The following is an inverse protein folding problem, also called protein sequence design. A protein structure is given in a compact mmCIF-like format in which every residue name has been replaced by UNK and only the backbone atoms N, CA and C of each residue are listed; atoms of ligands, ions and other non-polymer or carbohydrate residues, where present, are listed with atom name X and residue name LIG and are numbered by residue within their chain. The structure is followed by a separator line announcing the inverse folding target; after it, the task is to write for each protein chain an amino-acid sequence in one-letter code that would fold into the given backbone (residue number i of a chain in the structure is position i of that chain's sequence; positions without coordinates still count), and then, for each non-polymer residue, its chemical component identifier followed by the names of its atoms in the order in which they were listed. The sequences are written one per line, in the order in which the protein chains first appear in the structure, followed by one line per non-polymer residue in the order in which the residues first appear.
data_IF_138135546402
#
_entry.id   IF_138135546402
#
_cell.length_a   1.000
_cell.length_b   1.000
_cell.length_c   1.000
_cell.angle_alpha   90.00
_cell.angle_beta   90.00
_cell.angle_gamma   90.00
#
_symmetry.space_group_name_H-M   'P 1'
#
loop_
_entity.id
_entity.type
_entity.pdbx_description
1 polymer ?
#
# COMPACT_ATOMS: atom_id res chain seq x y z
N UNK A 1 12.28 14.19 -9.10
CA UNK A 1 10.99 13.24 -9.47
C UNK A 1 10.94 12.75 -10.76
N UNK A 2 11.71 11.71 -11.01
CA UNK A 2 11.83 11.09 -12.43
C UNK A 2 10.79 10.01 -13.14
N UNK A 3 10.48 9.45 -12.17
CA UNK A 3 9.90 8.26 -13.23
C UNK A 3 8.39 7.73 -12.95
N UNK A 4 7.54 7.65 -13.92
CA UNK A 4 6.84 6.94 -14.50
C UNK A 4 6.14 5.23 -14.63
N UNK A 5 4.81 5.11 -14.74
CA UNK A 5 4.62 3.92 -14.72
C UNK A 5 3.26 3.50 -15.93
N UNK A 6 3.73 4.59 -17.61
CA UNK A 6 2.67 4.52 -18.55
C UNK A 6 3.77 5.01 -19.97
N UNK A 7 3.70 3.90 -20.30
CA UNK A 7 4.52 4.10 -21.94
C UNK A 7 3.82 3.04 -23.21
N UNK A 8 2.69 3.37 -23.90
CA UNK A 8 1.92 2.89 -25.27
C UNK A 8 2.88 2.86 -26.43
N UNK A 9 3.80 2.75 -25.82
CA UNK A 9 4.81 2.60 -27.51
C UNK A 9 4.83 0.93 -27.59
N UNK A 10 4.67 0.11 -26.96
CA UNK A 10 4.72 -1.61 -26.97
C UNK A 10 3.52 -1.89 -26.94
N UNK A 11 2.39 -1.88 -25.88
CA UNK A 11 1.21 -2.49 -25.32
C UNK A 11 1.34 -2.57 -24.08
N UNK A 12 2.77 -3.27 -23.72
CA UNK A 12 3.72 -3.56 -22.66
C UNK A 12 3.92 -2.74 -21.27
N UNK A 13 3.57 -3.04 -20.20
CA UNK A 13 3.52 -2.20 -18.66
C UNK A 13 5.20 -1.84 -18.94
N UNK A 14 5.60 -1.02 -18.59
CA UNK A 14 7.08 -0.61 -18.23
C UNK A 14 7.72 -0.10 -17.05
N UNK A 15 8.34 -0.22 -15.94
CA UNK A 15 8.97 -0.04 -15.13
C UNK A 15 9.68 1.54 -14.85
N UNK A 16 9.17 2.84 -15.39
CA UNK A 16 10.06 3.72 -15.18
C UNK A 16 9.03 5.16 -16.02
N UNK A 17 10.04 6.36 -15.92
CA UNK A 17 10.24 7.65 -16.58
C UNK A 17 8.94 8.79 -16.70
N UNK A 18 9.03 9.37 -15.22
CA UNK A 18 8.12 10.73 -14.65
C UNK A 18 6.87 11.25 -16.05
N UNK A 19 5.75 11.67 -15.70
CA UNK A 19 4.65 13.02 -15.62
C UNK A 19 3.71 12.92 -14.51
N UNK A 20 3.54 14.54 -14.25
CA UNK A 20 2.92 14.65 -13.41
C UNK A 20 1.33 14.53 -13.35
N UNK A 21 0.75 13.59 -14.57
CA UNK A 21 -0.58 13.57 -15.15
C UNK A 21 -1.27 12.08 -14.52
N UNK A 22 -0.70 11.25 -13.78
CA UNK A 22 -1.33 9.95 -13.41
C UNK A 22 -2.11 9.94 -11.93
N UNK A 23 -3.11 9.38 -12.27
CA UNK A 23 -4.09 9.31 -10.93
C UNK A 23 -3.18 8.53 -9.90
N UNK A 24 -3.05 9.23 -8.51
CA UNK A 24 -2.40 8.40 -7.17
C UNK A 24 -2.08 7.49 -7.39
N UNK A 25 -3.59 6.14 -7.75
CA UNK A 25 -3.73 4.89 -7.52
C UNK A 25 -2.53 4.16 -8.72
N UNK A 26 -2.18 4.82 -9.63
CA UNK A 26 -1.06 4.02 -10.13
C UNK A 26 0.38 4.26 -9.71
N UNK A 27 0.39 5.73 -9.01
CA UNK A 27 1.91 5.58 -8.10
C UNK A 27 2.00 4.54 -6.89
N UNK A 28 1.00 4.14 -6.63
CA UNK A 28 0.45 3.62 -4.84
C UNK A 28 0.98 2.19 -5.48
N UNK A 29 0.41 1.71 -6.75
CA UNK A 29 0.10 0.25 -7.19
C UNK A 29 1.79 -0.26 -7.15
N UNK A 30 2.38 0.13 -7.47
CA UNK A 30 4.27 0.06 -7.78
C UNK A 30 4.78 0.53 -6.37
N UNK A 31 4.63 1.88 -6.12
CA UNK A 31 5.43 2.07 -4.66
C UNK A 31 4.90 1.20 -3.54
N UNK A 32 3.90 0.13 -3.14
CA UNK A 32 3.07 -0.58 -2.59
C UNK A 32 3.41 -2.06 -3.03
N UNK A 33 3.90 -2.18 -4.28
CA UNK A 33 4.11 -3.64 -4.57
C UNK A 33 5.05 -4.19 -4.08
N UNK A 34 5.08 -5.68 -3.60
CA UNK A 34 6.04 -6.22 -3.18
C UNK A 34 7.46 -6.17 -4.04
N UNK A 35 8.85 -6.00 -3.72
CA UNK A 35 9.97 -5.86 -3.91
C UNK A 35 10.24 -4.69 -4.85
N UNK A 36 9.18 -3.69 -5.11
CA UNK A 36 9.21 -2.46 -5.84
C UNK A 36 9.76 -1.43 -5.17
N UNK A 37 8.70 -1.50 -4.00
CA UNK A 37 9.28 -0.25 -2.54
C UNK A 37 10.89 -0.57 -2.48
N UNK A 38 11.84 -1.60 -2.05
CA UNK A 38 12.68 -1.22 -1.26
C UNK A 38 13.31 -1.10 -2.78
N UNK A 39 13.51 -1.00 -4.43
CA UNK A 39 14.37 -0.96 -5.86
C UNK A 39 13.94 0.73 -5.43
N UNK A 40 12.60 1.36 -5.65
CA UNK A 40 12.75 2.38 -5.65
C UNK A 40 13.34 3.52 -4.42
N UNK A 41 13.50 2.46 -3.31
CA UNK A 41 14.06 3.47 -2.35
C UNK A 41 16.26 3.68 -2.29
N UNK A 42 16.56 2.55 -2.87
CA UNK A 42 17.17 2.57 -3.03
C UNK A 42 17.96 3.17 -3.72
N UNK A 43 17.17 3.41 -5.04
CA UNK A 43 17.63 5.10 -6.03
C UNK A 43 17.36 5.80 -5.37
N UNK A 44 16.55 6.31 -4.60
CA UNK A 44 16.06 7.53 -4.50
C UNK A 44 16.89 8.21 -3.15
N UNK A 45 17.61 7.01 -2.15
CA UNK A 45 18.53 6.84 -1.39
C UNK A 45 19.84 7.82 -1.66
N UNK A 46 20.45 7.37 -2.97
CA UNK A 46 21.59 7.63 -3.52
C UNK A 46 21.68 9.12 -4.00
N UNK A 47 20.48 10.08 -4.43
CA UNK A 47 20.38 11.07 -5.04
C UNK A 47 20.03 12.26 -4.13
N UNK A 48 19.67 12.15 -2.97
CA UNK A 48 19.39 13.05 -1.74
C UNK A 48 20.36 13.42 -0.48
N UNK A 49 20.77 14.59 -0.42
CA UNK A 49 21.86 14.74 0.79
C UNK A 49 21.13 13.99 1.83
N UNK A 50 19.88 14.81 2.21
CA UNK A 50 19.48 14.37 3.64
C UNK A 50 19.04 12.99 3.92
N UNK A 51 19.23 12.09 3.02
CA UNK A 51 18.76 10.70 2.80
C UNK A 51 20.06 10.11 4.05
N UNK A 52 20.84 11.03 4.80
CA UNK A 52 21.97 10.54 5.40
C UNK A 52 21.37 9.00 6.16
N UNK A 53 19.80 8.78 7.46
CA UNK A 53 19.59 8.04 7.79
C UNK A 53 19.12 7.15 6.97
N UNK A 54 18.67 7.02 6.14
CA UNK A 54 17.90 5.77 5.06
C UNK A 54 19.09 4.89 4.82
N UNK A 55 20.07 5.87 3.95
CA UNK A 55 21.52 5.10 4.29
C UNK A 55 21.82 4.58 5.01
N UNK A 56 22.19 4.61 6.38
CA UNK A 56 22.34 4.39 7.30
C UNK A 56 21.47 2.61 7.60
N UNK A 57 20.40 3.16 7.14
CA UNK A 57 19.00 1.62 6.98
C UNK A 57 19.50 0.43 6.05
N UNK A 58 19.83 1.10 4.89
CA UNK A 58 20.37 0.74 3.79
C UNK A 58 21.16 -0.35 3.79
N UNK A 59 22.41 0.17 4.56
CA UNK A 59 23.32 -0.56 4.83
C UNK A 59 23.70 -1.49 5.78
N UNK A 60 22.11 -2.13 6.39
CA UNK A 60 21.97 -3.06 6.74
C UNK A 60 21.71 -3.87 5.46
N UNK A 61 21.03 -3.98 4.68
CA UNK A 61 20.56 -4.74 3.80
C UNK A 61 22.17 -5.44 2.73
N UNK A 62 22.59 -4.02 2.73
CA UNK A 62 24.41 -4.47 1.87
C UNK A 62 25.05 -5.34 2.97
N UNK A 63 24.70 -5.55 4.12
CA UNK A 63 25.38 -6.47 5.46
C UNK A 63 24.84 -7.88 4.90
N UNK A 64 23.37 -7.82 5.19
CA UNK A 64 22.85 -9.15 4.93
C UNK A 64 22.77 -9.83 3.62
N UNK A 65 23.29 -9.06 2.39
CA UNK A 65 23.84 -9.73 1.13
C UNK A 65 24.98 -10.20 1.45
N UNK A 66 25.74 -9.54 1.74
CA UNK A 66 27.38 -9.63 1.79
C UNK A 66 27.79 -11.22 2.94
N UNK A 67 26.82 -11.03 4.01
CA UNK A 67 26.40 -11.98 4.81
C UNK A 67 25.19 -12.56 5.48
N UNK A 68 24.61 -13.55 4.41
CA UNK A 68 23.36 -14.06 4.37
C UNK A 68 23.05 -14.65 5.97
N UNK A 69 24.41 -15.10 7.00
CA UNK A 69 23.97 -15.28 8.01
C UNK A 69 23.82 -14.72 9.10
N UNK A 70 23.96 -13.26 8.97
CA UNK A 70 23.48 -11.46 9.69
C UNK A 70 22.47 -11.52 9.35
N UNK A 71 21.71 -11.62 8.33
CA UNK A 71 19.85 -11.67 7.75
C UNK A 71 19.51 -12.45 9.07
N UNK A 72 18.32 -11.85 8.76
CA UNK A 72 17.23 -13.04 9.87
C UNK A 72 16.79 -13.62 9.34
N UNK A 73 16.41 -14.94 9.88
CA UNK A 73 16.36 -16.60 9.49
C UNK A 73 15.53 -16.58 8.07
N UNK A 74 15.93 -16.93 7.09
CA UNK A 74 14.74 -17.45 5.90
C UNK A 74 14.57 -15.89 4.74
N UNK A 75 15.33 -14.87 5.47
CA UNK A 75 15.25 -13.49 4.44
C UNK A 75 15.77 -13.42 3.08
N UNK A 76 16.66 -13.87 3.18
CA UNK A 76 17.52 -14.17 1.58
C UNK A 76 16.49 -14.87 0.46
N UNK A 77 15.51 -16.24 1.10
CA UNK A 77 15.11 -17.18 0.51
C UNK A 77 13.49 -15.88 0.51
N UNK A 78 13.21 -15.40 1.36
CA UNK A 78 11.66 -14.91 0.94
C UNK A 78 12.00 -14.06 0.17
N UNK A 79 12.94 -12.86 -0.04
CA UNK A 79 13.34 -12.33 -1.07
C UNK A 79 13.23 -12.84 -2.50
N UNK A 80 13.73 -13.59 -2.44
CA UNK A 80 14.04 -14.62 -3.91
C UNK A 80 12.80 -15.29 -4.67
N UNK A 81 11.74 -15.54 -3.23
CA UNK A 81 10.71 -16.04 -4.10
C UNK A 81 9.36 -15.01 -4.29
N UNK A 82 9.77 -13.87 -3.67
CA UNK A 82 8.65 -12.47 -3.62
C UNK A 82 9.49 -12.03 -5.26
N UNK A 83 10.41 -12.02 -5.42
CA UNK A 83 11.34 -11.81 -6.74
C UNK A 83 10.22 -12.63 -8.16
N UNK A 84 10.37 -13.88 -7.87
CA UNK A 84 9.81 -14.95 -8.74
C UNK A 84 8.39 -14.38 -8.74
N UNK A 85 8.31 -14.32 -7.95
CA UNK A 85 6.66 -14.41 -7.84
C UNK A 85 6.25 -12.88 -8.39
N UNK A 86 6.65 -11.68 -8.41
CA UNK A 86 6.29 -10.72 -9.35
C UNK A 86 6.98 -10.50 -10.38
N UNK A 87 7.93 -11.10 -10.84
CA UNK A 87 8.36 -10.94 -12.02
C UNK A 87 7.38 -12.17 -13.20
N UNK A 88 7.00 -12.99 -12.59
CA UNK A 88 6.18 -14.02 -13.08
C UNK A 88 4.99 -13.39 -13.27
N UNK A 89 4.48 -13.00 -12.17
CA UNK A 89 3.41 -11.91 -12.17
C UNK A 89 2.88 -11.03 -13.61
N UNK A 90 3.96 -10.38 -13.26
CA UNK A 90 4.23 -9.23 -14.51
C UNK A 90 4.17 -9.57 -15.92
N UNK A 91 4.87 -11.09 -16.32
CA UNK A 91 5.40 -11.50 -17.15
C UNK A 91 6.94 -10.57 -17.55
N UNK A 92 7.16 -10.56 -16.79
CA UNK A 92 9.44 -9.76 -17.04
C UNK A 92 9.80 -10.98 -17.41
N UNK A 93 10.24 -10.95 -18.43
CA UNK A 93 10.96 -11.79 -19.80
C UNK A 93 12.51 -11.46 -19.22
N UNK A 94 12.78 -9.94 -19.34
CA UNK A 94 14.26 -9.78 -19.66
C UNK A 94 14.52 -8.49 -18.23
N UNK A 95 15.85 -8.10 -17.56
CA UNK A 95 15.90 -6.91 -16.28
C UNK A 95 16.97 -6.24 -17.18
N UNK A 96 17.12 -5.33 -17.59
CA UNK A 96 17.98 -4.02 -17.95
C UNK A 96 18.55 -3.15 -16.77
N UNK A 97 19.79 -3.28 -16.54
CA UNK A 97 20.18 -2.39 -15.72
C UNK A 97 21.60 -1.80 -16.45
N UNK A 98 21.29 -0.51 -16.12
CA UNK A 98 22.14 0.74 -16.42
C UNK A 98 22.99 1.10 -15.64
N UNK A 99 24.35 0.58 -15.16
CA UNK A 99 25.09 0.95 -14.51
C UNK A 99 25.40 2.17 -14.09
N UNK A 100 25.44 3.24 -14.79
CA UNK A 100 25.74 4.86 -14.97
C UNK A 100 24.76 5.03 -13.96
N UNK A 101 23.36 4.69 -14.07
CA UNK A 101 21.90 5.47 -13.37
C UNK A 101 21.66 4.43 -12.19
N UNK A 102 21.94 3.47 -11.65
CA UNK A 102 21.66 2.75 -10.33
C UNK A 102 23.11 2.86 -9.15
N UNK A 103 22.67 3.01 -8.21
CA UNK A 103 23.55 2.78 -7.16
C UNK A 103 24.29 1.10 -6.94
N UNK A 104 25.45 0.86 -6.87
CA UNK A 104 26.01 -0.28 -6.73
C UNK A 104 25.09 -1.21 -5.52
N UNK A 105 24.62 -0.81 -4.70
CA UNK A 105 23.89 -1.68 -4.02
C UNK A 105 22.72 -2.33 -4.65
N UNK A 106 21.87 -1.10 -5.27
CA UNK A 106 20.74 -2.27 -6.17
C UNK A 106 21.55 -3.04 -6.83
N UNK A 107 22.15 -3.06 -7.72
CA UNK A 107 22.20 -4.10 -8.88
C UNK A 107 22.75 -5.45 -8.23
N UNK A 108 23.80 -4.89 -6.87
CA UNK A 108 24.16 -6.11 -5.80
C UNK A 108 22.96 -6.94 -5.22
N UNK A 109 21.65 -5.99 -5.22
CA UNK A 109 20.28 -6.68 -4.49
C UNK A 109 19.98 -7.61 -5.58
N UNK A 110 19.92 -6.80 -6.90
CA UNK A 110 19.08 -7.19 -7.73
C UNK A 110 19.53 -8.84 -8.32
N UNK A 111 21.18 -8.83 -8.31
CA UNK A 111 21.71 -10.25 -8.62
C UNK A 111 21.45 -11.12 -7.71
N UNK A 112 21.20 -10.93 -6.46
CA UNK A 112 21.04 -12.08 -5.05
C UNK A 112 19.89 -12.05 -5.25
N UNK A 113 18.95 -11.52 -5.90
CA UNK A 113 17.31 -11.70 -5.54
C UNK A 113 17.03 -12.32 -6.75
N UNK A 114 16.76 -11.76 -8.05
CA UNK A 114 16.10 -12.08 -8.96
C UNK A 114 16.69 -13.20 -10.09
N UNK A 115 15.73 -13.67 -10.38
CA UNK A 115 16.44 -15.03 -10.99
C UNK A 115 17.27 -15.18 -12.14
N UNK A 116 18.22 -13.89 -12.34
CA UNK A 116 18.79 -13.91 -13.72
C UNK A 116 19.70 -14.74 -14.54
N UNK A 117 19.96 -14.96 -15.61
CA UNK A 117 21.00 -15.10 -16.63
C UNK A 117 21.41 -14.11 -17.25
N UNK A 118 22.82 -13.88 -17.36
CA UNK A 118 23.36 -12.65 -18.35
C UNK A 118 23.20 -13.16 -19.63
N UNK A 119 22.72 -12.10 -20.57
CA UNK A 119 22.21 -11.90 -21.74
C UNK A 119 23.46 -11.41 -22.49
N UNK A 120 23.51 -10.20 -22.24
CA UNK A 120 24.69 -9.13 -22.92
C UNK A 120 24.88 -8.15 -21.89
N UNK A 121 26.10 -7.57 -22.44
CA UNK A 121 26.47 -6.63 -21.72
C UNK A 121 27.92 -5.95 -22.94
N UNK A 122 27.05 -4.25 -22.58
CA UNK A 122 27.33 -3.09 -23.53
C UNK A 122 28.09 -1.85 -22.72
N UNK A 123 29.51 -1.52 -22.46
CA UNK A 123 29.74 -0.69 -21.36
C UNK A 123 28.88 -0.31 -20.33
N UNK A 124 27.73 0.32 -20.12
CA UNK A 124 27.77 0.66 -18.28
C UNK A 124 26.56 -0.38 -18.67
N UNK A 125 25.31 -0.57 -19.57
CA UNK A 125 24.20 -1.94 -19.77
C UNK A 125 24.78 -3.36 -19.79
N UNK A 126 24.20 -3.65 -18.65
CA UNK A 126 23.90 -5.15 -18.72
C UNK A 126 22.27 -5.61 -18.98
N UNK A 127 22.36 -7.11 -19.95
CA UNK A 127 21.16 -7.03 -19.99
C UNK A 127 21.03 -8.51 -19.62
N UNK A 128 20.07 -9.10 -18.90
CA UNK A 128 19.69 -10.36 -18.16
C UNK A 128 18.43 -11.10 -18.53
N UNK A 129 18.36 -12.03 -18.70
CA UNK A 129 17.22 -12.83 -19.24
C UNK A 129 16.64 -13.28 -17.82
N UNK A 130 15.42 -13.33 -17.43
CA UNK A 130 14.50 -14.08 -16.49
C UNK A 130 14.32 -15.41 -16.76
N UNK A 131 14.64 -16.33 -15.58
CA UNK A 131 14.36 -17.81 -15.55
C UNK A 131 13.41 -18.37 -15.20
N UNK A 132 12.63 -18.55 -15.73
CA UNK A 132 11.29 -19.33 -15.90
C UNK A 132 11.66 -20.74 -15.16
N UNK A 133 11.78 -20.31 -13.94
CA UNK A 133 11.89 -21.92 -13.22
C UNK A 133 10.13 -22.43 -12.76
N UNK A 134 10.56 -23.56 -12.62
CA UNK A 134 9.51 -24.34 -12.32
C UNK A 134 8.13 -23.53 -10.99
N UNK A 135 8.39 -22.70 -10.42
CA UNK A 135 8.13 -21.77 -9.27
C UNK A 135 6.81 -21.13 -9.77
N UNK A 136 5.46 -22.22 -9.42
CA UNK A 136 4.12 -21.81 -9.68
C UNK A 136 3.50 -20.46 -8.84
N UNK A 137 2.69 -20.06 -9.53
CA UNK A 137 1.73 -18.78 -9.27
C UNK A 137 1.25 -19.55 -7.87
N UNK A 138 0.99 -19.04 -6.78
CA UNK A 138 0.89 -19.53 -5.56
C UNK A 138 -0.92 -19.83 -5.76
N UNK A 139 -1.88 -21.11 -5.51
CA UNK A 139 -2.85 -21.08 -6.19
C UNK A 139 -4.01 -20.32 -5.36
N UNK A 140 -3.66 -19.74 -3.69
CA UNK A 140 -4.60 -19.23 -2.95
C UNK A 140 -3.76 -18.02 -2.62
N UNK A 141 -3.96 -16.98 -2.68
CA UNK A 141 -3.55 -15.56 -2.44
C UNK A 141 -4.40 -14.72 -1.44
N UNK A 142 -3.81 -14.74 -0.40
CA UNK A 142 -4.05 -13.14 0.56
C UNK A 142 -3.95 -11.82 -0.54
N UNK A 143 -5.05 -10.76 -0.10
CA UNK A 143 -5.25 -10.21 -1.12
C UNK A 143 -4.74 -8.63 -0.56
N UNK A 144 -4.53 -8.70 0.93
CA UNK A 144 -4.26 -8.10 1.85
C UNK A 144 -2.48 -7.52 1.68
N UNK A 145 -2.03 -8.68 1.30
CA UNK A 145 0.05 -8.42 1.93
C UNK A 145 -0.01 -9.20 0.24
N UNK A 146 1.61 -9.55 0.65
CA UNK A 146 2.33 -9.92 -0.45
C UNK A 146 1.81 -9.94 -1.74
N UNK A 147 2.21 -11.14 -2.37
CA UNK A 147 2.12 -10.64 -4.11
C UNK A 147 0.60 -10.30 -4.38
N UNK A 148 -0.34 -11.20 -3.77
CA UNK A 148 -1.71 -10.69 -3.35
C UNK A 148 -2.34 -9.19 -3.77
N UNK A 149 -1.02 -7.96 -3.63
CA UNK A 149 -1.61 -6.57 -4.20
C UNK A 149 -1.72 -6.38 -5.28
N UNK A 150 -0.29 -7.38 -6.18
CA UNK A 150 -0.69 -6.91 -7.53
C UNK A 150 -2.00 -7.38 -8.36
N UNK A 151 -2.62 -7.67 -7.49
CA UNK A 151 -4.08 -8.54 -8.21
C UNK A 151 -5.11 -7.16 -7.99
N UNK A 152 -4.72 -6.26 -7.45
CA UNK A 152 -5.45 -4.92 -7.28
C UNK A 152 -5.35 -3.95 -8.21
N UNK A 153 -6.23 -3.88 -8.96
CA UNK A 153 -6.24 -2.80 -9.94
C UNK A 153 -7.20 -1.06 -9.18
N UNK A 154 -7.76 -0.45 -9.90
CA UNK A 154 -8.46 0.30 -9.17
C UNK A 154 -9.69 0.28 -8.90
N UNK A 155 -10.34 1.16 -7.50
CA UNK A 155 -11.59 0.70 -7.08
C UNK A 155 -11.37 0.16 -5.83
N UNK A 156 -10.50 -0.68 -5.46
CA UNK A 156 -10.44 -1.10 -4.25
C UNK A 156 -10.02 -0.15 -3.22
N UNK A 157 -10.36 -0.66 -1.94
CA UNK A 157 -9.58 0.37 -0.73
C UNK A 157 -7.61 0.07 -0.81
N UNK A 158 -7.03 1.05 0.11
CA UNK A 158 -5.90 0.71 -0.05
C UNK A 158 -5.57 -0.45 0.88
N UNK A 159 -4.18 -1.08 0.79
CA UNK A 159 -4.00 -2.07 1.59
C UNK A 159 -3.35 -0.90 2.89
N UNK A 160 -4.06 -1.57 4.47
CA UNK A 160 -3.52 -0.97 5.06
C UNK A 160 -3.07 -1.83 6.42
N UNK A 161 -2.16 -1.89 7.62
CA UNK A 161 -2.02 -2.24 8.66
C UNK A 161 -3.15 -2.18 9.71
N UNK A 162 -3.86 -3.17 9.55
CA UNK A 162 -5.29 -3.02 10.94
C UNK A 162 -4.01 -3.30 12.07
N UNK A 163 -4.52 -1.92 13.01
CA UNK A 163 -3.73 -2.01 14.28
C UNK A 163 -4.36 -2.67 15.17
N UNK A 164 -5.84 -3.71 15.34
CA UNK A 164 -5.93 -4.44 16.26
C UNK A 164 -6.24 -5.56 15.24
N UNK A 165 -6.18 -6.49 15.67
CA UNK A 165 -6.70 -8.30 14.74
C UNK A 165 -7.90 -8.24 14.18
N UNK A 166 -8.33 -8.18 13.10
CA UNK A 166 -9.86 -8.30 12.48
C UNK A 166 -10.01 -10.05 12.72
N UNK A 167 -10.81 -10.39 12.75
CA UNK A 167 -11.27 -11.86 12.38
C UNK A 167 -10.78 -12.46 11.22
N UNK A 168 -11.00 -12.08 10.06
CA UNK A 168 -10.58 -11.94 8.52
C UNK A 168 -9.97 -10.55 8.38
N UNK A 169 -8.53 -10.82 7.37
CA UNK A 169 -7.79 -9.23 7.07
C UNK A 169 -9.31 -9.62 5.60
N UNK A 170 -8.99 -8.29 5.02
CA UNK A 170 -9.93 -8.06 4.31
C UNK A 170 -9.54 -6.56 2.96
N UNK A 171 -9.68 -6.31 1.40
CA UNK A 171 -9.67 -5.48 1.31
C UNK A 171 -11.09 -5.14 0.73
N UNK A 172 -11.33 -3.57 0.14
CA UNK A 172 -12.70 -3.37 -0.49
C UNK A 172 -13.35 -2.89 -1.14
N UNK A 173 -13.88 -3.18 -2.13
CA UNK A 173 -14.61 -2.93 -3.47
C UNK A 173 -15.28 -1.66 -3.11
N UNK A 174 -14.79 -0.50 -3.19
CA UNK A 174 -15.79 0.49 -2.87
C UNK A 174 -16.26 1.89 -4.33
N UNK A 175 -16.45 1.02 -4.99
CA UNK A 175 -16.96 1.42 -6.42
C UNK A 175 -18.18 0.36 -6.82
N UNK A 176 -18.96 0.95 -7.60
CA UNK A 176 -19.85 -0.18 -8.40
C UNK A 176 -18.58 -0.81 -9.62
N UNK A 177 -17.72 -0.75 -9.72
CA UNK A 177 -16.87 -1.40 -10.75
C UNK A 177 -15.48 -0.95 -10.47
N UNK A 178 -14.74 -2.26 -9.41
CA UNK A 178 -13.46 -2.56 -9.40
C UNK A 178 -12.71 -3.24 -10.57
N UNK A 179 -10.94 -2.95 -10.77
CA UNK A 179 -10.60 -4.21 -11.74
C UNK A 179 -9.79 -4.58 -10.68
N UNK A 180 -9.79 -6.43 -11.50
CA UNK A 180 -8.58 -7.06 -10.64
C UNK A 180 -7.58 -7.87 -12.11
N UNK A 181 -6.40 -7.77 -11.65
CA UNK A 181 -5.06 -8.27 -12.66
C UNK A 181 -4.75 -9.56 -12.04
N UNK A 182 -4.89 -10.32 -13.49
CA UNK A 182 -4.59 -11.72 -13.40
C UNK A 182 -3.54 -12.24 -13.92
N UNK A 183 -2.72 -12.94 -13.40
CA UNK A 183 -1.14 -13.39 -14.02
C UNK A 183 -2.04 -14.37 -15.13
N UNK A 184 -1.23 -14.26 -16.62
CA UNK A 184 -1.49 -14.93 -17.57
C UNK A 184 -1.21 -16.40 -17.12
N UNK A 185 -2.27 -17.46 -17.56
CA UNK A 185 -1.24 -18.81 -17.74
C UNK A 185 -2.18 -19.18 -18.82
N UNK A 186 -1.83 -20.21 -19.87
CA UNK A 186 -2.39 -20.99 -20.63
C UNK A 186 -3.38 -22.01 -20.04
N UNK A 187 -3.50 -22.00 -18.75
CA UNK A 187 -4.16 -23.07 -17.97
C UNK A 187 -5.37 -22.35 -17.32
N UNK A 188 -5.26 -21.07 -17.38
CA UNK A 188 -6.41 -20.18 -16.68
C UNK A 188 -8.02 -20.65 -16.93
N UNK A 189 -8.84 -21.16 -15.87
CA UNK A 189 -10.33 -21.14 -16.50
C UNK A 189 -11.37 -20.55 -15.37
N UNK A 190 -10.28 -20.06 -14.67
CA UNK A 190 -11.39 -18.77 -13.81
C UNK A 190 -10.78 -18.37 -12.24
N UNK A 191 -11.07 -18.14 -11.31
CA UNK A 191 -11.00 -17.98 -9.92
C UNK A 191 -12.17 -17.95 -9.17
N UNK A 192 -11.61 -18.13 -7.83
CA UNK A 192 -12.87 -18.07 -6.76
C UNK A 192 -12.17 -17.10 -5.72
N UNK A 193 -13.20 -16.33 -5.33
CA UNK A 193 -12.86 -14.62 -4.53
C UNK A 193 -13.62 -15.36 -2.98
N UNK A 194 -12.54 -15.32 -1.41
CA UNK A 194 -13.63 -14.96 -0.81
C UNK A 194 -14.01 -13.77 -0.09
N UNK A 195 -14.99 -13.80 -0.41
CA UNK A 195 -16.25 -12.52 -0.18
C UNK A 195 -16.76 -12.42 0.62
N UNK A 196 -17.65 -11.03 0.85
CA UNK A 196 -18.99 -11.18 1.56
C UNK A 196 -19.23 -9.58 1.70
N UNK A 197 -20.83 -9.20 1.87
CA UNK A 197 -21.26 -8.15 1.35
C UNK A 197 -22.04 -7.68 2.84
N UNK A 198 -21.74 -6.35 3.10
CA UNK A 198 -22.52 -5.73 4.30
C UNK A 198 -23.65 -5.71 4.64
N UNK A 199 -24.72 -6.38 3.80
CA UNK A 199 -26.27 -6.15 3.46
C UNK A 199 -26.61 -6.76 2.09
N UNK A 200 -27.60 -6.98 2.60
CA UNK A 200 -28.43 -8.15 1.40
C UNK A 200 -28.69 -8.13 0.05
N UNK A 201 -28.66 -8.92 -0.42
CA UNK A 201 -28.97 -8.83 -2.10
C UNK A 201 -27.93 -8.16 -3.18
N UNK A 202 -26.47 -8.74 -2.54
CA UNK A 202 -25.15 -8.37 -3.16
C UNK A 202 -25.02 -9.74 -4.47
N UNK A 203 -24.96 -8.91 -5.75
CA UNK A 203 -24.43 -9.31 -6.69
C UNK A 203 -23.01 -8.89 -7.51
N UNK A 204 -22.50 -10.01 -7.96
CA UNK A 204 -21.00 -9.28 -8.91
C UNK A 204 -21.31 -10.08 -9.91
N UNK A 205 -20.86 -9.28 -11.03
CA UNK A 205 -20.48 -9.51 -12.40
C UNK A 205 -19.10 -9.37 -12.89
N UNK A 206 -18.97 -10.55 -13.22
CA UNK A 206 -17.10 -10.52 -14.05
C UNK A 206 -17.47 -10.14 -15.28
N UNK A 207 -16.47 -9.17 -15.65
CA UNK A 207 -16.83 -8.26 -16.86
C UNK A 207 -14.84 -8.57 -17.59
N UNK A 208 -15.07 -8.82 -18.92
CA UNK A 208 -14.20 -9.17 -19.60
C UNK A 208 -14.20 -8.89 -20.89
N UNK A 209 -13.09 -7.84 -21.08
CA UNK A 209 -13.56 -6.60 -22.82
C UNK A 209 -14.68 -6.08 -22.75
N UNK A 210 -15.49 -5.70 -21.91
CA UNK A 210 -16.43 -5.02 -21.90
C UNK A 210 -17.73 -6.05 -21.52
N UNK A 211 -17.97 -6.83 -21.96
CA UNK A 211 -18.50 -8.08 -21.76
C UNK A 211 -18.84 -8.75 -20.59
N UNK A 212 -20.19 -9.04 -19.83
CA UNK A 212 -20.73 -9.97 -18.80
C UNK A 212 -20.29 -11.59 -18.95
N UNK A 213 -19.22 -12.33 -18.50
CA UNK A 213 -18.81 -14.23 -18.86
C UNK A 213 -19.57 -14.18 -17.57
N UNK A 214 -19.50 -13.94 -16.70
CA UNK A 214 -19.97 -14.44 -15.41
C UNK A 214 -21.09 -13.72 -14.48
N UNK A 215 -21.65 -14.41 -13.20
CA UNK A 215 -22.34 -13.61 -12.31
C UNK A 215 -22.71 -14.42 -11.19
N UNK A 216 -21.97 -13.48 -9.72
CA UNK A 216 -22.79 -14.54 -8.94
C UNK A 216 -23.16 -13.95 -7.75
N UNK A 217 -23.69 -14.04 -6.80
CA UNK A 217 -24.88 -13.62 -5.49
C UNK A 217 -23.45 -13.77 -4.64
N UNK A 218 -23.27 -12.17 -3.80
CA UNK A 218 -22.58 -11.88 -2.43
C UNK A 218 -23.45 -12.44 -1.23
N UNK A 219 -22.92 -13.57 -0.21
CA UNK A 219 -23.26 -13.46 1.04
C UNK A 219 -23.01 -12.38 1.70
N UNK A 220 -24.08 -12.61 2.71
CA UNK A 220 -24.01 -12.22 4.27
C UNK A 220 -22.87 -12.72 4.92
N UNK A 221 -21.99 -13.29 4.67
CA UNK A 221 -21.33 -14.12 5.21
C UNK A 221 -19.53 -14.32 4.83
N UNK A 222 -18.45 -15.03 4.90
CA UNK A 222 -17.46 -14.96 4.01
C UNK A 222 -17.81 -16.88 3.61
N UNK A 223 -18.14 -16.47 2.15
CA UNK A 223 -17.68 -17.41 1.45
C UNK A 223 -16.95 -17.39 -0.25
N UNK A 224 -16.19 -18.76 -0.43
CA UNK A 224 -16.05 -18.69 -1.62
C UNK A 224 -16.71 -18.65 -2.70
N UNK A 225 -16.85 -17.85 -3.65
CA UNK A 225 -17.68 -17.24 -4.80
C UNK A 225 -17.13 -17.62 -5.90
N UNK A 226 -17.08 -18.58 -6.76
CA UNK A 226 -16.36 -19.06 -7.95
C UNK A 226 -16.70 -18.62 -9.51
N UNK A 227 -16.21 -17.61 -10.31
CA UNK A 227 -16.45 -17.61 -11.86
C UNK A 227 -15.71 -18.68 -12.43
N UNK A 228 -16.54 -19.12 -13.36
CA UNK A 228 -15.83 -20.15 -14.01
C UNK A 228 -15.37 -19.43 -15.95
N UNK A 229 -14.15 -19.01 -16.34
CA UNK A 229 -14.33 -18.24 -17.33
C UNK A 229 -12.82 -18.88 -18.01
N UNK A 230 -12.39 -18.54 -19.32
CA UNK A 230 -11.21 -18.76 -19.58
C UNK A 230 -10.92 -17.82 -20.50
N UNK A 231 -9.65 -17.15 -20.51
CA UNK A 231 -9.05 -16.34 -21.13
C UNK A 231 -9.38 -16.45 -22.98
N UNK A 232 -8.82 -15.18 -23.58
CA UNK A 232 -8.65 -15.74 -25.22
C UNK A 232 -7.22 -16.33 -25.61
N UNK A 233 -6.98 -16.95 -27.05
CA UNK A 233 -6.00 -17.95 -27.20
C UNK A 233 -4.94 -16.56 -26.98
N UNK A 234 -5.05 -15.22 -27.59
CA UNK A 234 -4.10 -14.79 -27.84
C UNK A 234 -4.07 -13.81 -26.45
N UNK A 235 -4.49 -14.00 -25.61
CA UNK A 235 -4.08 -12.96 -24.26
C UNK A 235 -2.60 -13.00 -23.99
N UNK A 236 -2.01 -11.79 -23.69
CA UNK A 236 -0.35 -11.85 -23.77
C UNK A 236 -0.54 -11.28 -21.90
N UNK A 237 0.20 -11.95 -21.34
CA UNK A 237 0.88 -10.63 -19.87
C UNK A 237 -0.20 -10.62 -19.03
N UNK A 238 -0.46 -9.15 -18.42
CA UNK A 238 -1.08 -9.30 -16.95
C UNK A 238 -1.82 -9.12 -17.27
N UNK A 239 -3.72 -9.80 -17.08
CA UNK A 239 -4.73 -9.95 -17.99
C UNK A 239 -6.10 -9.23 -16.92
N UNK A 240 -6.33 -8.08 -17.33
CA UNK A 240 -7.16 -6.49 -16.33
C UNK A 240 -8.59 -7.38 -16.65
N UNK A 241 -9.17 -7.88 -15.60
CA UNK A 241 -10.53 -7.67 -15.51
C UNK A 241 -11.28 -6.93 -14.60
N UNK A 242 -12.70 -6.80 -15.07
CA UNK A 242 -13.50 -6.13 -13.60
C UNK A 242 -14.52 -6.97 -13.17
N UNK A 243 -14.38 -6.18 -11.89
CA UNK A 243 -15.70 -6.82 -11.13
C UNK A 243 -16.53 -5.96 -11.19
N UNK A 244 -18.32 -6.03 -11.54
CA UNK A 244 -19.15 -4.84 -11.09
C UNK A 244 -20.15 -5.59 -10.69
N UNK A 245 -20.21 -4.34 -9.03
CA UNK A 245 -21.08 -4.95 -8.30
C UNK A 245 -22.41 -4.28 -8.59
N UNK A 246 -23.91 -4.95 -8.20
CA UNK A 246 -24.70 -3.71 -8.54
C UNK A 246 -25.46 -3.31 -7.34
N UNK A 247 -24.46 -3.24 -6.18
CA UNK A 247 -24.99 -1.94 -4.86
C UNK A 247 -23.95 -1.63 -4.67
N UNK A 248 -23.97 -0.52 -3.78
CA UNK A 248 -23.19 0.47 -2.86
C UNK A 248 -23.90 0.43 -1.79
N UNK A 249 -23.28 0.15 -0.64
CA UNK A 249 -24.36 -0.43 0.77
C UNK A 249 -23.35 1.31 1.45
N UNK A 250 -24.03 2.54 1.98
CA UNK A 250 -23.20 3.51 2.91
C UNK A 250 -23.21 3.23 4.33
N UNK A 251 -21.54 3.64 4.37
CA UNK A 251 -21.39 3.23 6.02
C UNK A 251 -22.69 3.68 7.30
N UNK A 252 -23.88 4.63 6.51
CA UNK A 252 -24.33 5.08 7.60
C UNK A 252 -25.44 4.07 7.48
N UNK A 253 -25.63 3.21 6.71
CA UNK A 253 -26.76 2.35 6.65
C UNK A 253 -26.11 0.38 7.21
N UNK A 254 -25.45 0.43 7.65
CA UNK A 254 -24.42 -1.11 7.53
C UNK A 254 -23.36 -0.73 9.20
N UNK A 255 -24.10 0.66 10.11
CA UNK A 255 -22.98 0.98 11.63
C UNK A 255 -22.84 -0.22 12.35
N UNK A 256 -23.62 -1.40 12.35
CA UNK A 256 -23.48 -2.22 12.82
C UNK A 256 -22.89 -3.67 12.20
N UNK A 257 -21.83 -3.53 11.38
CA UNK A 257 -21.80 -4.40 10.84
C UNK A 257 -19.85 -4.27 10.99
N UNK A 258 -19.84 -5.84 12.10
CA UNK A 258 -18.25 -5.50 12.45
C UNK A 258 -17.12 -6.50 11.77
N UNK A 259 -17.26 -6.05 10.72
CA UNK A 259 -15.71 -6.29 9.50
C UNK A 259 -16.06 -4.98 9.17
N UNK A 260 -17.08 -3.83 9.49
CA UNK A 260 -16.44 -2.60 8.81
C UNK A 260 -15.98 -1.64 10.13
N UNK A 261 -16.51 -1.49 11.10
CA UNK A 261 -16.58 -0.84 12.38
C UNK A 261 -15.49 -2.04 13.46
N UNK A 262 -15.34 -0.87 14.41
CA UNK A 262 -14.41 -1.84 15.68
C UNK A 262 -15.33 -2.19 16.21
N UNK A 263 -15.31 -3.02 16.87
CA UNK A 263 -16.33 -4.29 17.39
C UNK A 263 -16.16 -4.33 18.69
N UNK A 264 -15.36 -2.92 19.15
CA UNK A 264 -15.64 -3.05 20.89
C UNK A 264 -16.73 -2.31 21.84
N UNK A 265 -16.67 -2.32 22.86
CA UNK A 265 -18.04 -1.87 23.57
C UNK A 265 -18.20 -0.22 23.24
N UNK A 266 -17.63 0.26 22.47
CA UNK A 266 -17.98 1.83 22.01
C UNK A 266 -17.82 2.09 20.76
N UNK A 267 -18.92 2.09 20.09
CA UNK A 267 -19.41 2.39 18.46
C UNK A 267 -18.23 3.50 17.87
N UNK A 268 -16.90 3.20 17.78
CA UNK A 268 -16.18 4.00 17.04
C UNK A 268 -15.91 3.94 15.64
N UNK A 269 -15.83 5.51 14.91
CA UNK A 269 -15.49 5.60 13.29
C UNK A 269 -14.53 3.99 12.61
N UNK A 270 -14.78 4.36 11.66
CA UNK A 270 -13.71 3.59 10.72
C UNK A 270 -12.33 4.49 10.23
N UNK A 271 -11.35 4.31 10.81
CA UNK A 271 -10.51 5.04 11.13
C UNK A 271 -9.29 4.39 9.15
N UNK A 272 -9.27 5.33 8.06
CA UNK A 272 -7.75 4.93 7.86
C UNK A 272 -7.14 5.85 8.01
N UNK A 273 -5.54 5.90 8.12
CA UNK A 273 -4.07 7.36 8.38
C UNK A 273 -3.26 6.66 7.34
N UNK A 274 -3.43 7.53 6.21
CA UNK A 274 -2.04 7.39 5.60
C UNK A 274 -0.97 8.16 5.10
N UNK A 275 0.06 8.21 5.19
CA UNK A 275 0.91 9.30 5.28
C UNK A 275 2.47 8.86 3.78
N UNK A 276 2.75 9.36 3.36
CA UNK A 276 4.02 9.11 2.32
C UNK A 276 4.81 10.50 1.94
N UNK A 277 5.57 10.80 2.09
CA UNK A 277 6.65 11.05 1.69
C UNK A 277 7.21 11.12 0.59
N UNK A 278 7.94 12.33 -0.49
CA UNK A 278 7.75 12.56 -1.77
C UNK A 278 8.36 11.57 -2.99
N UNK A 279 8.94 10.25 -2.27
CA UNK A 279 9.50 9.13 -2.63
C UNK A 279 8.18 7.82 -3.31
N UNK A 280 7.46 8.21 -2.17
CA UNK A 280 6.61 7.26 -2.17
C UNK A 280 5.48 7.22 -2.28
N UNK A 281 5.15 8.46 -2.12
CA UNK A 281 3.64 8.66 -2.57
C UNK A 281 3.19 10.25 -2.41
N UNK A 282 3.86 11.17 -1.96
CA UNK A 282 3.50 12.73 -1.29
C UNK A 282 1.99 12.47 -1.73
N UNK A 283 1.33 12.16 -0.19
CA UNK A 283 0.15 12.48 0.57
C UNK A 283 -0.20 12.22 1.95
N UNK A 284 -0.68 13.21 2.60
CA UNK A 284 -1.22 12.85 3.63
C UNK A 284 -2.49 12.66 3.86
N UNK A 285 -3.34 11.13 3.98
CA UNK A 285 -4.38 11.04 3.86
C UNK A 285 -5.96 10.75 5.43
N UNK A 286 -6.10 11.33 5.74
CA UNK A 286 -7.03 10.67 7.17
C UNK A 286 -8.26 10.48 7.06
N UNK A 287 -8.84 9.67 6.42
CA UNK A 287 -10.14 9.24 6.30
C UNK A 287 -10.73 8.73 7.40
N UNK A 288 -12.06 9.72 8.10
CA UNK A 288 -12.80 9.23 8.95
C UNK A 288 -14.31 8.91 8.53
N UNK A 289 -14.47 7.13 8.27
CA UNK A 289 -15.93 6.69 8.20
C UNK A 289 -15.63 7.05 6.17
N UNK A 290 -14.00 6.95 6.07
CA UNK A 290 -13.93 7.26 4.26
C UNK A 290 -14.17 8.26 3.64
N UNK A 291 -14.13 9.17 5.12
CA UNK A 291 -14.23 10.78 4.19
C UNK A 291 -13.10 11.15 4.44
N UNK A 292 -12.03 11.74 3.79
CA UNK A 292 -10.99 12.11 3.89
C UNK A 292 -10.93 13.64 4.52
N UNK A 293 -10.35 13.89 5.52
CA UNK A 293 -10.48 14.75 6.88
C UNK A 293 -8.92 15.82 6.68
N UNK A 294 -8.22 14.94 6.28
CA UNK A 294 -6.85 15.72 5.90
C UNK A 294 -7.04 16.75 5.55
N UNK A 295 -5.95 18.18 5.74
CA UNK A 295 -6.00 19.16 4.49
C UNK A 295 -4.99 18.80 3.41
N UNK A 296 -3.81 17.61 3.58
CA UNK A 296 -3.21 16.84 2.60
C UNK A 296 -1.64 17.94 1.55
N UNK A 297 -1.45 18.86 3.17
CA UNK A 297 -0.46 19.92 2.46
C UNK A 297 0.63 18.99 2.90
N UNK A 298 1.93 19.48 3.06
CA UNK A 298 3.26 19.91 3.21
C UNK A 298 3.02 19.25 4.54
N UNK A 299 4.45 18.52 5.43
CA UNK A 299 4.38 18.32 6.70
C UNK A 299 3.64 17.69 7.69
N UNK A 300 3.41 17.72 9.03
CA UNK A 300 2.35 17.44 9.23
C UNK A 300 1.12 17.82 9.19
N UNK A 301 -0.17 16.74 8.97
CA UNK A 301 -1.49 16.89 8.87
C UNK A 301 -1.95 16.51 10.22
N UNK A 302 -3.07 16.56 10.45
CA UNK A 302 -3.30 16.44 12.09
C UNK A 302 -5.37 16.67 12.10
N UNK A 303 -5.35 15.71 12.52
CA UNK A 303 -7.17 15.39 12.71
C UNK A 303 -7.64 15.29 14.05
N UNK A 304 -8.30 16.28 14.88
CA UNK A 304 -8.62 16.13 16.01
C UNK A 304 -10.50 15.78 16.18
N UNK A 305 -10.76 14.40 16.66
CA UNK A 305 -12.20 13.49 16.78
C UNK A 305 -12.36 14.00 18.42
N UNK A 306 -13.50 14.23 18.03
CA UNK A 306 -14.51 14.11 19.84
C UNK A 306 -14.05 12.68 19.99
N UNK A 307 -14.20 12.27 21.00
CA UNK A 307 -13.59 10.79 21.79
C UNK A 307 -15.17 10.46 22.14
N UNK A 308 -16.16 10.35 22.28
CA UNK A 308 -17.08 9.98 22.34
C UNK A 308 -18.04 9.83 21.03
N UNK A 309 -18.27 10.34 20.29
CA UNK A 309 -18.93 10.71 19.00
C UNK A 309 -18.45 10.44 17.88
N UNK A 310 -16.82 10.62 17.91
CA UNK A 310 -15.87 10.22 16.36
C UNK A 310 -15.98 11.45 15.63
N UNK A 311 -16.69 12.57 16.46
CA UNK A 311 -17.40 13.33 15.03
C UNK A 311 -15.65 14.37 14.88
N UNK A 312 -15.48 15.16 13.62
CA UNK A 312 -14.38 15.72 13.49
C UNK A 312 -14.35 16.92 14.08
N UNK A 313 -14.03 17.54 15.33
CA UNK A 313 -13.82 18.92 15.84
C UNK A 313 -12.97 20.01 14.82
N UNK A 314 -11.69 19.44 14.43
CA UNK A 314 -10.88 20.09 14.22
C UNK A 314 -9.80 19.65 13.05
N UNK A 315 -9.05 20.30 11.90
CA UNK A 315 -8.31 19.61 11.09
C UNK A 315 -7.01 20.76 10.24
N UNK A 316 -5.42 20.43 10.49
CA UNK A 316 -4.98 21.47 10.73
C UNK A 316 -3.69 21.15 9.86
N UNK A 317 -2.93 21.48 9.20
CA UNK A 317 -1.43 21.07 8.60
C UNK A 317 -0.08 21.97 9.17
N UNK A 318 0.90 21.76 9.19
CA UNK A 318 2.21 22.64 9.76
C UNK A 318 3.29 21.87 9.13
N UNK A 319 3.74 22.97 7.90
CA UNK A 319 5.04 22.40 7.28
C UNK A 319 5.95 22.93 7.97
N UNK A 320 6.32 21.89 8.49
CA UNK A 320 8.10 21.89 9.31
C UNK A 320 8.44 21.67 8.71
N UNK A 321 8.33 21.44 7.54
CA UNK A 321 9.86 21.61 6.17
C UNK A 321 9.94 23.11 6.17
N UNK A 322 9.40 24.28 5.31
CA UNK A 322 9.60 25.16 4.76
C UNK A 322 8.76 26.40 5.95
N UNK A 323 8.50 25.97 7.10
CA UNK A 323 8.12 27.31 7.80
C UNK A 323 8.58 27.12 9.38
N UNK A 324 9.61 27.99 9.54
CA UNK A 324 10.28 27.92 11.24
C UNK A 324 9.45 28.30 11.98
N UNK A 325 8.13 28.91 12.22
CA UNK A 325 7.08 28.89 13.30
C UNK A 325 6.09 27.82 12.84
N UNK A 326 6.36 26.86 12.41
CA UNK A 326 5.28 25.63 12.35
C UNK A 326 4.93 24.44 13.14
N UNK A 327 6.10 24.68 13.72
CA UNK A 327 6.76 23.55 14.96
C UNK A 327 5.94 24.00 16.47
N UNK A 328 6.33 25.64 16.69
CA UNK A 328 5.51 26.74 17.56
C UNK A 328 4.09 26.33 17.31
N UNK A 329 3.85 26.26 16.61
CA UNK A 329 2.07 26.30 16.10
C UNK A 329 1.59 25.34 16.41
N UNK A 330 2.32 23.79 15.82
CA UNK A 330 1.73 22.82 15.94
C UNK A 330 1.93 22.08 17.44
N UNK A 331 2.71 22.35 18.39
CA UNK A 331 3.28 22.59 19.39
C UNK A 331 1.84 23.47 20.61
N UNK A 332 1.59 24.53 19.87
CA UNK A 332 0.44 25.17 20.92
C UNK A 332 -1.05 24.56 20.28
N UNK A 333 -1.07 23.97 18.90
CA UNK A 333 -2.42 23.75 18.83
C UNK A 333 -2.61 21.81 19.51
N UNK A 334 -1.79 21.15 19.44
CA UNK A 334 -1.62 20.36 20.41
C UNK A 334 -1.66 20.12 21.87
N UNK A 335 -1.15 21.13 22.08
CA UNK A 335 -1.24 22.16 23.94
C UNK A 335 -2.95 22.53 24.35
N UNK A 336 -3.59 23.14 23.16
CA UNK A 336 -5.38 23.40 23.46
C UNK A 336 -5.93 22.31 23.31
N UNK A 337 -6.09 20.61 23.02
CA UNK A 337 -6.77 19.89 22.92
C UNK A 337 -7.11 19.19 24.02
N UNK A 338 -8.08 19.39 24.44
CA UNK A 338 -8.74 18.25 25.96
C UNK A 338 -8.25 17.35 25.95
N UNK A 339 -8.20 17.00 26.98
CA UNK A 339 -7.44 15.33 27.33
C UNK A 339 -8.74 14.32 27.10
N UNK A 340 -8.15 13.06 26.82
CA UNK A 340 -8.76 12.29 26.25
C UNK A 340 -9.59 12.49 24.95
N UNK A 341 -9.40 13.46 23.94
CA UNK A 341 -9.19 13.53 22.37
C UNK A 341 -8.80 12.69 21.57
N UNK A 342 -9.33 12.55 20.69
CA UNK A 342 -7.99 11.46 19.50
C UNK A 342 -7.93 12.49 18.69
N UNK A 343 -6.36 12.61 18.52
CA UNK A 343 -5.67 12.84 17.36
C UNK A 343 -4.53 12.04 16.66
N UNK A 344 -5.47 12.14 15.27
CA UNK A 344 -5.20 11.22 13.81
C UNK A 344 -3.91 11.97 13.16
N UNK A 345 -2.91 11.43 12.77
CA UNK A 345 -1.50 12.33 12.13
C UNK A 345 -1.13 11.58 10.97
N UNK A 346 -0.99 12.48 9.65
CA UNK A 346 -0.01 11.94 8.61
C UNK A 346 0.85 12.83 8.26
N UNK A 347 2.31 12.37 7.58
CA UNK A 347 3.12 13.36 7.10
C UNK A 347 3.19 13.10 5.55
N UNK A 348 3.30 14.69 4.59
CA UNK A 348 3.31 14.46 3.08
C UNK A 348 4.91 15.20 3.03
N UNK A 349 5.42 15.20 1.71
CA UNK A 349 6.48 15.03 1.71
C UNK A 349 7.36 15.08 2.52
N UNK A 350 7.82 16.08 3.33
CA UNK A 350 8.88 16.61 4.28
C UNK A 350 8.41 17.09 5.27
N UNK A 351 8.71 16.78 6.89
CA UNK A 351 8.49 17.17 8.19
C UNK A 351 9.43 17.38 8.82
N UNK A 352 10.62 16.94 8.98
CA UNK A 352 11.80 16.91 9.64
C UNK A 352 12.69 18.32 10.09
N UNK A 353 13.05 19.06 8.88
CA UNK A 353 14.12 20.09 8.83
C UNK A 353 13.94 20.75 10.15
N UNK A 354 12.44 21.34 9.69
CA UNK A 354 12.19 22.62 11.04
C UNK A 354 11.60 21.79 12.54
N UNK A 355 11.45 20.37 12.46
CA UNK A 355 10.97 19.67 13.58
C UNK A 355 11.67 20.61 14.81
N UNK A 356 10.82 21.09 15.33
CA UNK A 356 11.66 21.30 17.43
C UNK A 356 11.41 20.07 18.25
N UNK A 357 12.46 20.21 19.24
CA UNK A 357 12.06 19.49 20.30
C UNK A 357 10.99 19.92 21.38
N UNK A 358 10.39 21.13 21.32
CA UNK A 358 8.69 21.58 21.54
C UNK A 358 7.74 20.68 21.37
N UNK A 359 7.65 20.81 19.62
CA UNK A 359 7.50 19.68 18.73
C UNK A 359 6.87 18.52 19.22
N UNK A 360 8.24 18.05 19.48
CA UNK A 360 8.16 16.47 19.55
C UNK A 360 7.96 16.03 20.87
N UNK A 361 8.19 17.14 21.78
CA UNK A 361 7.49 16.88 23.42
C UNK A 361 6.10 17.30 23.21
N UNK A 362 5.24 17.73 22.72
CA UNK A 362 3.55 18.15 22.01
C UNK A 362 3.52 16.87 21.84
N UNK A 363 3.44 16.52 20.81
CA UNK A 363 3.29 14.84 20.16
C UNK A 363 3.62 13.93 21.72
N UNK A 364 4.75 14.05 22.08
CA UNK A 364 4.77 12.59 23.18
C UNK A 364 3.55 12.72 24.18
N UNK A 365 2.59 14.07 24.20
CA UNK A 365 1.66 14.71 24.93
C UNK A 365 0.24 13.52 24.58
N UNK A 366 0.45 13.20 23.02
CA UNK A 366 -0.93 12.63 22.79
C UNK A 366 -0.09 10.83 22.28
N UNK A 367 0.66 10.54 23.31
CA UNK A 367 1.69 9.26 23.07
C UNK A 367 2.55 9.22 22.01
N UNK A 368 2.98 9.86 21.10
CA UNK A 368 3.50 9.44 20.08
C UNK A 368 5.11 9.54 20.49
N UNK A 369 5.92 8.56 20.41
CA UNK A 369 6.87 8.41 20.54
C UNK A 369 8.17 8.44 19.30
N UNK A 370 7.91 8.40 18.24
CA UNK A 370 8.32 8.63 17.07
C UNK A 370 8.70 10.34 17.13
N UNK A 371 10.05 9.90 16.94
CA UNK A 371 11.06 11.53 16.47
C UNK A 371 11.91 11.49 14.93
N UNK A 372 11.08 12.31 14.42
CA UNK A 372 11.18 12.40 13.03
C UNK A 372 12.89 13.35 12.91
N UNK A 373 13.49 13.88 13.27
CA UNK A 373 14.44 14.59 13.20
C UNK A 373 15.38 14.41 13.15
N UNK A 374 15.71 14.60 11.59
CA UNK A 374 17.12 13.57 11.03
C UNK A 374 16.56 12.16 10.18
N UNK A 375 15.04 12.73 9.81
CA UNK A 375 14.41 11.59 9.26
C UNK A 375 13.32 12.17 7.88
N UNK A 376 14.18 12.61 6.70
CA UNK A 376 13.99 13.41 5.80
C UNK A 376 13.22 12.34 4.77
N UNK A 377 11.77 13.08 4.69
CA UNK A 377 10.82 12.64 4.38
C UNK A 377 9.96 10.98 4.41
N UNK A 378 10.71 10.41 5.49
CA UNK A 378 9.64 9.31 6.18
C UNK A 378 7.99 9.70 6.18
N UNK A 379 7.51 8.50 6.06
CA UNK A 379 6.08 8.61 6.10
C UNK A 379 5.74 8.16 7.69
N UNK A 380 4.90 8.58 8.72
CA UNK A 380 4.51 8.65 9.71
C UNK A 380 3.09 8.68 9.77
N UNK A 381 2.39 7.82 10.15
CA UNK A 381 1.11 7.70 10.60
C UNK A 381 0.72 7.52 11.70
N UNK A 382 -0.05 8.02 12.73
CA UNK A 382 -0.45 7.79 13.96
C UNK A 382 -1.70 8.14 13.94
N UNK A 383 -2.30 7.52 15.86
CA UNK A 383 -3.72 7.46 15.97
C UNK A 383 -3.01 7.75 17.44
N UNK A 384 -3.42 8.72 18.38
CA UNK A 384 -2.75 9.11 19.30
C UNK A 384 -4.32 9.57 20.64
N UNK A 385 -3.81 9.65 21.63
CA UNK A 385 -4.83 10.38 22.84
C UNK A 385 -5.09 11.13 23.14
N UNK A 386 -5.28 12.66 23.93
CA UNK A 386 -4.66 13.40 24.35
C UNK A 386 -4.35 12.92 25.94
N UNK A 387 -2.78 13.15 26.66
CA UNK A 387 -2.97 12.82 27.75
C UNK A 387 -2.55 11.15 27.79
N UNK A 388 -2.08 10.69 27.02
CA UNK A 388 -1.32 8.88 26.82
C UNK A 388 0.00 9.59 27.23
N UNK A 389 0.99 8.21 27.67
CA UNK A 389 1.82 8.28 27.74
C UNK A 389 3.25 8.12 26.25
N UNK A 390 4.21 8.56 26.11
CA UNK A 390 5.01 8.59 25.16
C UNK A 390 4.99 6.45 24.49
N UNK A 391 4.63 6.36 23.91
CA UNK A 391 4.39 4.90 23.22
C UNK A 391 3.40 4.50 23.40
N UNK A 392 2.31 4.90 24.23
CA UNK A 392 0.97 4.51 23.94
C UNK A 392 0.20 4.67 22.67
N UNK A 393 0.64 5.56 21.17
CA UNK A 393 -0.69 5.79 20.49
C UNK A 393 -0.10 4.56 18.90
N UNK A 394 -1.04 3.99 18.84
CA UNK A 394 -0.65 3.30 17.42
C UNK A 394 0.15 4.00 16.49
N UNK A 395 1.30 4.08 16.40
CA UNK A 395 1.98 4.81 15.46
C UNK A 395 2.71 3.50 14.34
N UNK A 396 2.83 4.25 12.99
CA UNK A 396 3.46 3.56 11.70
C UNK A 396 4.66 4.23 11.04
N UNK A 397 6.00 4.18 11.35
CA UNK A 397 6.87 5.29 10.72
C UNK A 397 7.64 4.10 9.42
N UNK A 398 7.66 4.86 8.55
CA UNK A 398 8.50 3.91 7.26
C UNK A 398 9.30 4.76 5.79
N UNK A 399 10.73 4.77 5.77
CA UNK A 399 10.96 4.81 4.93
C UNK A 399 11.30 4.59 3.27
N UNK A 400 10.56 3.78 3.07
CA UNK A 400 10.55 2.30 2.05
C UNK A 400 9.00 2.57 1.50
N UNK A 401 8.21 2.67 1.73
CA UNK A 401 6.49 3.03 1.43
C UNK A 401 5.83 4.13 2.27
N UNK A 402 4.52 3.80 2.11
CA UNK A 402 3.56 4.77 2.61
C UNK A 402 3.62 4.00 4.16
N UNK A 403 3.04 4.61 5.09
CA UNK A 403 2.81 4.12 6.60
C UNK A 403 0.96 4.21 6.31
N UNK A 404 0.49 3.17 6.70
CA UNK A 404 -0.89 3.09 6.50
C UNK A 404 -1.38 2.14 7.81
N UNK A 405 -2.25 3.18 8.35
CA UNK A 405 -2.90 2.09 10.20
C UNK A 405 -4.33 2.07 9.92
N UNK A 406 -4.84 1.48 9.91
CA UNK A 406 -6.85 1.47 10.34
C UNK A 406 -6.99 0.52 11.56
N UNK A 407 -8.30 1.46 12.09
CA UNK A 407 -8.73 0.84 13.22
C UNK A 407 -10.01 -0.40 12.73
N UNK A 408 -10.70 -0.42 11.52
CA UNK A 408 -11.19 -1.48 11.34
C UNK A 408 -10.87 -1.64 10.07
N UNK A 409 -12.39 -1.49 8.94
CA UNK A 409 -12.09 -1.54 7.77
C UNK A 409 -11.06 -0.74 6.81
N UNK A 410 -10.06 -0.62 6.08
CA UNK A 410 -9.23 0.49 5.63
C UNK A 410 -10.39 1.17 4.73
N UNK A 411 -11.58 1.82 5.08
CA UNK A 411 -12.44 2.62 3.66
C UNK A 411 -11.57 4.20 3.36
N UNK A 412 -11.47 4.66 2.31
CA UNK A 412 -11.06 5.46 1.55
C UNK A 412 -12.35 6.66 0.77
N UNK A 413 -13.95 5.93 1.04
CA UNK A 413 -14.92 6.01 0.91
C UNK A 413 -16.25 5.87 1.45
N UNK A 414 -17.06 6.72 1.88
CA UNK A 414 -18.32 6.74 2.82
C UNK A 414 -19.37 5.20 2.37
N UNK A 415 -18.78 4.68 1.28
CA UNK A 415 -19.93 3.38 0.61
C UNK A 415 -18.73 1.85 0.25
N UNK A 416 -19.27 1.20 0.11
CA UNK A 416 -18.87 0.05 -0.26
C UNK A 416 -19.83 -1.20 -0.67
N UNK A 417 -19.12 -2.19 -1.43
CA UNK A 417 -20.28 -2.83 -2.21
C UNK A 417 -19.69 -4.28 -1.48
N UNK A 418 -18.34 -4.52 -1.53
CA UNK A 418 -18.02 -5.63 -0.75
C UNK A 418 -16.60 -5.81 -0.55
N UNK A 419 -16.35 -6.91 0.62
CA UNK A 419 -15.32 -7.22 0.91
C UNK A 419 -14.58 -8.14 0.66
N UNK A 420 -13.30 -8.52 0.18
CA UNK A 420 -12.81 -9.37 -0.26
C UNK A 420 -11.48 -9.85 -0.14
N UNK A 421 -11.12 -11.42 1.04
CA UNK A 421 -10.10 -11.42 1.67
C UNK A 421 -8.88 -12.08 0.60
N UNK A 422 -9.16 -13.08 0.35
CA UNK A 422 -8.28 -13.88 -0.76
C UNK A 422 -8.97 -14.38 -2.19
N UNK A 423 -7.97 -15.21 -3.27
CA UNK A 423 -8.27 -14.99 -4.33
C UNK A 423 -7.65 -16.48 -4.52
N UNK A 424 -8.32 -17.23 -5.29
CA UNK A 424 -7.18 -18.82 -6.04
C UNK A 424 -7.57 -18.71 -7.15
N UNK A 425 -6.61 -18.81 -7.92
CA UNK A 425 -6.73 -19.43 -9.23
C UNK A 425 -7.13 -20.60 -9.90
N UNK A 426 -8.17 -20.84 -10.44
CA UNK A 426 -8.75 -22.16 -11.04
C UNK A 426 -7.81 -22.19 -12.28
N UNK A 427 -7.18 -23.41 -12.28
CA UNK A 427 -6.07 -23.84 -13.65
C UNK A 427 -6.86 -25.32 -14.44
N UNK A 428 -6.77 -25.24 -15.54
CA UNK A 428 -6.63 -26.82 -15.68
C UNK A 428 -5.70 -27.75 -15.52
N UNK A 429 -6.03 -28.98 -14.48
CA UNK A 429 -5.31 -29.69 -14.38
C UNK A 429 -4.43 -30.14 -15.47
N UNK A 430 -2.93 -30.42 -15.24
CA UNK A 430 -2.07 -31.10 -16.40
C UNK A 430 -2.66 -32.45 -17.15
N UNK A 431 -2.47 -32.61 -18.44
CA UNK A 431 -2.81 -34.39 -18.73
C UNK A 431 -1.30 -35.25 -18.05
#
# INVERSE_FOLDING_TARGET
MFEQWYQTAHHRPILGGNTSRNPEFKFQYFSEAPLLDVLITMINAADEPFHQTLRSELSRLETWLARPDQAPPGWLADQRRQAAEVLRFLDVAYVMIHRDRVPPLLEQFVLAVFPLEPVAEERDIALYRVRRDEASMPSEVDLTEGIGRLFLGEGWSPPARPTEVPLIKAVWAQRHEVRLLLPETATLRGFELLAYAPGPGQTVSLIVDGQEVARAPVPQRWEWIRFSWSPPEDAEGVLPVRLRFDRLYRLDEVRDDPYLFPSDARPGPALLIRSAGEEVGDFAHIYVNGVDRSPNARGYNLVLLDPDTGQVLDAAAFDTHADAQASQAMAAWLRAIPRGAWVLGAVKDEASLNLTEDAVMALREIGVATDLRGRFRWSHAFIGVKGAAPGEAQELLSAFRPASLTTAAPLSRPQVASGVAALRLIQQDGP
#
